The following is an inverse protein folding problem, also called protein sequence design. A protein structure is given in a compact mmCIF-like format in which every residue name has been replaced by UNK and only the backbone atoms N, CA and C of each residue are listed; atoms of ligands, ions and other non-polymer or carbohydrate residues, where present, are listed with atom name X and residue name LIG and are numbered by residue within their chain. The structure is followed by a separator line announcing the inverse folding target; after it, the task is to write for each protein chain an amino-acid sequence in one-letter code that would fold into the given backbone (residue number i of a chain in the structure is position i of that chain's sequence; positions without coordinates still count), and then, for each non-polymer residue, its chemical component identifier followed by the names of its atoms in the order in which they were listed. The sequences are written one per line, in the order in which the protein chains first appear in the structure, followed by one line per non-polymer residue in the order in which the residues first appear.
data_IF_666782292816
#
_entry.id   IF_666782292816
#
_cell.length_a   1.000
_cell.length_b   1.000
_cell.length_c   1.000
_cell.angle_alpha   90.00
_cell.angle_beta   90.00
_cell.angle_gamma   90.00
#
_symmetry.space_group_name_H-M   'P 1'
#
loop_
_entity.id
_entity.type
_entity.pdbx_description
1 polymer ?
#
# COMPACT_ATOMS: atom_id res chain seq x y z
N UNK A 1 -22.43 54.73 -26.65
CA UNK A 1 -21.66 53.94 -25.15
C UNK A 1 -22.72 53.34 -24.67
N UNK A 2 -22.67 51.76 -24.56
CA UNK A 2 -23.14 51.39 -23.48
C UNK A 2 -22.18 51.27 -22.43
N UNK A 3 -23.05 51.53 -20.94
CA UNK A 3 -22.56 51.97 -19.51
C UNK A 3 -22.24 50.31 -18.93
N UNK A 4 -20.74 50.26 -18.57
CA UNK A 4 -20.50 49.17 -18.10
C UNK A 4 -21.30 49.12 -17.04
N UNK A 5 -21.93 48.31 -16.54
CA UNK A 5 -22.18 48.01 -15.10
C UNK A 5 -21.77 47.21 -13.79
N UNK A 6 -20.99 47.98 -13.62
CA UNK A 6 -20.26 47.68 -12.09
C UNK A 6 -21.31 47.17 -11.37
N UNK A 7 -20.59 45.76 -10.91
CA UNK A 7 -21.49 45.25 -9.50
C UNK A 7 -20.56 44.43 -8.91
N UNK A 8 -21.13 44.16 -7.39
CA UNK A 8 -19.84 43.76 -6.67
C UNK A 8 -20.22 41.89 -6.42
N UNK A 9 -19.08 41.15 -6.75
CA UNK A 9 -18.84 40.07 -6.59
C UNK A 9 -17.94 39.61 -5.18
N UNK A 10 -18.80 38.60 -4.86
CA UNK A 10 -17.99 38.00 -3.38
C UNK A 10 -17.38 36.67 -4.08
N UNK A 11 -15.99 36.88 -3.56
CA UNK A 11 -14.90 35.79 -3.74
C UNK A 11 -14.30 35.29 -2.80
N UNK A 12 -14.76 34.08 -1.67
CA UNK A 12 -14.49 33.39 0.03
C UNK A 12 -14.86 34.92 0.27
N UNK A 13 -14.20 35.50 1.57
CA UNK A 13 -14.46 36.36 2.28
C UNK A 13 -13.93 37.72 1.70
N UNK A 14 -13.60 37.73 0.62
CA UNK A 14 -13.35 39.34 0.00
C UNK A 14 -14.29 39.55 -1.30
N UNK A 15 -14.79 41.13 -1.01
CA UNK A 15 -16.08 41.66 -2.17
C UNK A 15 -14.72 41.97 -3.25
N UNK A 16 -15.27 41.88 -4.53
CA UNK A 16 -14.35 42.48 -5.88
C UNK A 16 -15.55 42.91 -6.81
N UNK A 17 -14.87 44.25 -7.66
CA UNK A 17 -15.80 45.15 -8.41
C UNK A 17 -15.95 44.12 -9.73
N UNK A 18 -17.01 44.02 -10.36
CA UNK A 18 -16.71 42.87 -11.35
C UNK A 18 -17.14 44.36 -12.55
N UNK A 19 -16.69 44.00 -13.66
CA UNK A 19 -17.04 44.59 -15.26
C UNK A 19 -17.10 43.99 -16.40
N UNK A 20 -17.54 42.78 -15.89
CA UNK A 20 -17.78 42.01 -17.00
C UNK A 20 -19.37 42.27 -17.17
N UNK A 21 -19.52 41.64 -18.79
CA UNK A 21 -20.58 42.27 -19.53
C UNK A 21 -21.54 41.02 -19.86
N UNK A 22 -20.37 39.83 -19.38
CA UNK A 22 -21.24 38.39 -19.20
C UNK A 22 -21.40 37.75 -18.00
N UNK A 23 -22.65 37.09 -18.06
CA UNK A 23 -22.90 36.29 -16.45
C UNK A 23 -21.73 34.98 -16.54
N UNK A 24 -21.28 34.78 -15.14
CA UNK A 24 -20.36 33.89 -15.06
C UNK A 24 -21.42 32.75 -15.26
N UNK A 25 -21.29 31.63 -15.75
CA UNK A 25 -22.15 30.78 -15.61
C UNK A 25 -21.45 29.64 -14.72
N UNK A 26 -19.79 29.37 -14.70
CA UNK A 26 -19.34 28.81 -13.23
C UNK A 26 -19.08 29.71 -12.78
N UNK A 27 -19.14 29.34 -10.63
CA UNK A 27 -18.58 30.03 -10.16
C UNK A 27 -17.22 30.12 -10.36
N UNK A 28 -15.61 30.45 -10.07
CA UNK A 28 -14.67 30.59 -9.98
C UNK A 28 -14.37 29.98 -8.71
N UNK A 29 -13.62 28.35 -9.18
CA UNK A 29 -13.44 27.31 -8.43
C UNK A 29 -12.41 27.74 -6.73
N UNK A 30 -12.36 27.73 -5.60
CA UNK A 30 -11.64 28.15 -4.39
C UNK A 30 -10.79 26.96 -4.54
N UNK A 31 -9.29 28.00 -5.36
CA UNK A 31 -8.27 27.14 -5.56
C UNK A 31 -7.22 26.46 -4.11
N UNK A 32 -7.86 27.23 -3.07
CA UNK A 32 -7.29 26.70 -1.92
C UNK A 32 -7.93 25.89 -1.29
N UNK A 33 -9.18 25.30 -1.25
CA UNK A 33 -10.08 24.44 -0.73
C UNK A 33 -9.94 23.19 -0.72
N UNK A 34 -8.87 22.32 -1.20
CA UNK A 34 -7.61 21.38 -0.86
C UNK A 34 -7.46 21.65 -0.11
N UNK A 35 -6.29 22.50 -0.03
CA UNK A 35 -5.55 22.27 1.16
C UNK A 35 -5.99 22.76 2.66
N UNK A 36 -7.55 23.44 2.28
CA UNK A 36 -8.01 24.03 4.01
C UNK A 36 -8.46 22.72 4.68
N UNK A 37 -9.42 22.45 3.49
CA UNK A 37 -10.31 20.57 3.98
C UNK A 37 -9.14 19.75 4.45
N UNK A 38 -7.88 19.72 3.96
CA UNK A 38 -6.98 18.46 3.80
C UNK A 38 -6.60 18.58 5.54
N UNK A 39 -6.05 19.91 5.59
CA UNK A 39 -6.00 20.60 7.35
C UNK A 39 -7.24 20.22 8.12
N UNK A 40 -8.10 20.57 7.48
CA UNK A 40 -9.29 20.67 8.46
C UNK A 40 -9.72 18.86 8.87
N UNK A 41 -9.88 18.07 8.13
CA UNK A 41 -9.40 16.85 8.07
C UNK A 41 -8.73 15.88 9.25
N UNK A 42 -7.03 16.44 8.98
CA UNK A 42 -6.08 16.28 9.84
C UNK A 42 -6.29 16.66 10.96
N UNK A 43 -6.95 17.97 11.48
CA UNK A 43 -6.98 18.48 13.10
C UNK A 43 -8.32 17.50 13.29
N UNK A 44 -9.52 17.26 12.67
CA UNK A 44 -10.75 16.36 13.14
C UNK A 44 -10.44 14.82 12.93
N UNK A 45 -9.16 14.57 12.61
CA UNK A 45 -9.16 13.23 12.20
C UNK A 45 -8.06 12.52 12.33
N UNK A 46 -7.27 12.82 11.37
CA UNK A 46 -6.11 12.87 11.02
C UNK A 46 -4.66 12.48 12.49
N UNK A 47 -4.97 13.20 13.32
CA UNK A 47 -3.78 13.66 15.06
C UNK A 47 -4.58 11.81 15.65
N UNK A 48 -5.99 11.60 15.76
CA UNK A 48 -6.71 10.52 16.06
C UNK A 48 -6.43 9.30 15.52
N UNK A 49 -6.00 9.70 14.17
CA UNK A 49 -6.21 8.02 13.31
C UNK A 49 -4.48 7.75 13.91
N UNK A 50 -3.41 8.93 13.91
CA UNK A 50 -2.12 8.18 14.13
C UNK A 50 -1.71 7.89 15.46
N UNK A 51 -2.70 8.40 16.41
CA UNK A 51 -2.54 8.02 17.77
C UNK A 51 -3.51 6.89 18.24
N UNK A 52 -3.89 6.72 17.16
CA UNK A 52 -4.68 5.05 16.96
C UNK A 52 -4.02 4.10 17.06
N UNK A 53 -3.38 4.60 15.68
CA UNK A 53 -2.28 3.52 15.14
C UNK A 53 -1.04 2.96 16.05
N UNK A 54 0.06 4.19 16.78
CA UNK A 54 0.64 3.98 17.61
C UNK A 54 0.25 2.99 18.97
N UNK A 55 -1.35 3.14 19.26
CA UNK A 55 -1.59 2.61 20.80
C UNK A 55 -2.18 1.23 20.32
N UNK A 56 -1.69 0.33 21.37
CA UNK A 56 -0.78 0.92 22.45
C UNK A 56 0.74 0.56 22.38
N UNK A 57 1.18 1.40 23.23
CA UNK A 57 3.08 0.94 23.06
C UNK A 57 3.13 0.22 24.42
N UNK A 58 3.36 -1.34 24.17
CA UNK A 58 3.86 -2.06 24.93
C UNK A 58 5.45 -2.31 25.25
N UNK A 59 6.12 -1.88 26.71
CA UNK A 59 7.83 -2.11 26.78
C UNK A 59 7.84 -3.72 26.34
N UNK A 60 9.28 -3.70 26.60
CA UNK A 60 10.13 -5.03 26.33
C UNK A 60 9.46 -6.18 27.12
N UNK A 61 9.36 -6.20 28.17
CA UNK A 61 9.22 -6.91 29.27
C UNK A 61 7.10 -7.73 29.20
N UNK A 62 6.58 -6.74 28.33
CA UNK A 62 5.34 -6.71 28.22
C UNK A 62 4.23 -6.61 29.47
N UNK A 63 5.05 -6.01 30.90
CA UNK A 63 4.39 -5.66 31.55
C UNK A 63 3.32 -4.50 31.73
N UNK A 64 3.97 -3.33 31.24
CA UNK A 64 3.25 -2.13 30.38
C UNK A 64 2.94 -1.71 29.55
N UNK A 65 1.62 -1.25 29.63
CA UNK A 65 0.87 -0.77 28.68
C UNK A 65 0.94 0.80 28.24
N UNK A 66 1.07 1.71 27.10
CA UNK A 66 1.25 2.78 27.12
C UNK A 66 0.00 2.76 26.07
N UNK A 67 -1.03 3.14 26.03
CA UNK A 67 -2.37 3.46 25.25
C UNK A 67 -2.69 5.55 25.24
N UNK A 68 -3.55 5.44 23.83
CA UNK A 68 -3.64 7.14 23.88
C UNK A 68 -4.69 7.18 23.19
N UNK A 69 -5.79 7.56 24.70
CA UNK A 69 -7.09 7.93 24.89
C UNK A 69 -7.97 8.51 23.10
N UNK A 70 -7.38 9.79 23.98
CA UNK A 70 -8.09 11.27 23.31
C UNK A 70 -6.99 12.25 22.94
N UNK A 71 -7.56 13.56 22.31
CA UNK A 71 -6.18 14.39 21.96
C UNK A 71 -7.52 15.58 21.88
N UNK A 72 -6.47 16.64 22.72
CA UNK A 72 -7.00 18.21 22.79
C UNK A 72 -6.15 19.94 22.39
N UNK A 73 -6.79 19.77 21.14
CA UNK A 73 -5.79 20.94 20.65
C UNK A 73 -6.10 22.45 21.64
N UNK A 74 -5.08 23.28 23.05
CA UNK A 74 -5.49 24.03 24.22
C UNK A 74 -5.22 25.26 23.64
N UNK A 75 -6.41 25.66 23.91
CA UNK A 75 -6.11 27.28 23.76
C UNK A 75 -6.20 28.30 22.75
N UNK A 76 -5.95 29.78 22.41
CA UNK A 76 -5.87 29.86 21.13
C UNK A 76 -4.39 30.50 20.97
N UNK A 77 -3.57 30.19 19.52
CA UNK A 77 -2.57 30.68 19.48
C UNK A 77 -1.68 32.23 20.04
N UNK A 78 -0.69 31.87 20.90
CA UNK A 78 -0.13 32.70 21.87
C UNK A 78 0.48 34.35 21.17
N UNK A 79 0.57 34.12 20.12
CA UNK A 79 0.75 35.45 19.10
C UNK A 79 -0.06 35.77 18.01
N UNK A 80 -0.49 36.90 17.46
CA UNK A 80 -1.08 36.80 16.33
C UNK A 80 -0.20 36.47 14.79
N UNK A 81 -0.95 36.13 13.56
CA UNK A 81 -0.04 35.53 12.68
C UNK A 81 1.07 36.79 12.06
N UNK A 82 0.70 38.25 12.66
CA UNK A 82 1.64 39.42 12.18
C UNK A 82 2.35 39.05 13.11
N UNK A 83 2.28 38.97 14.74
CA UNK A 83 3.23 39.11 15.21
C UNK A 83 4.18 38.08 15.78
N UNK A 84 3.85 36.91 14.87
CA UNK A 84 4.58 35.94 14.80
C UNK A 84 5.76 35.52 13.53
N UNK A 85 5.50 36.75 12.50
CA UNK A 85 6.18 37.12 11.64
C UNK A 85 7.15 38.21 11.96
N UNK A 86 7.02 39.53 13.03
CA UNK A 86 7.94 40.22 13.62
C UNK A 86 8.58 39.50 14.54
N UNK A 87 7.68 38.69 15.24
CA UNK A 87 9.30 37.94 16.66
C UNK A 87 9.72 36.41 16.23
N UNK A 88 9.87 36.15 14.74
CA UNK A 88 10.38 34.90 14.83
C UNK A 88 9.92 33.86 14.98
N UNK A 89 8.51 33.91 15.08
CA UNK A 89 8.03 32.71 16.00
C UNK A 89 6.76 31.82 15.43
N UNK A 90 6.74 30.87 15.66
CA UNK A 90 5.62 30.17 15.10
C UNK A 90 4.16 30.15 15.27
N UNK A 91 3.12 30.11 14.21
CA UNK A 91 1.98 30.37 14.79
C UNK A 91 0.91 29.13 15.31
N UNK A 92 1.40 28.72 16.27
CA UNK A 92 0.71 27.37 16.90
C UNK A 92 -0.11 26.97 18.10
N UNK A 93 -0.86 25.99 18.13
CA UNK A 93 -1.31 25.49 19.36
C UNK A 93 -0.91 24.48 20.00
N UNK A 94 -0.70 24.82 21.58
CA UNK A 94 -0.47 23.36 22.35
C UNK A 94 -1.14 22.38 21.91
N UNK A 95 -0.44 21.26 21.59
CA UNK A 95 -1.73 19.36 21.38
C UNK A 95 -0.86 18.86 22.81
N UNK A 96 -2.17 18.83 23.45
CA UNK A 96 -2.44 17.72 24.97
C UNK A 96 -2.77 16.62 24.50
N UNK A 97 -2.88 15.26 24.88
CA UNK A 97 -3.13 14.25 24.78
C UNK A 97 -3.32 13.74 25.73
N UNK A 98 -4.43 12.83 26.05
CA UNK A 98 -5.08 12.10 27.54
C UNK A 98 -4.77 10.37 26.81
N UNK A 99 -3.10 10.21 27.90
CA UNK A 99 -2.59 8.97 27.82
C UNK A 99 -3.19 7.66 28.71
N UNK A 100 -3.18 6.80 28.88
CA UNK A 100 -3.42 5.87 30.11
C UNK A 100 -2.32 4.87 30.03
N UNK A 101 -1.84 4.35 31.09
CA UNK A 101 -0.61 3.81 31.83
C UNK A 101 -1.49 2.64 32.38
N UNK A 102 -1.10 1.31 32.02
CA UNK A 102 -1.57 0.21 32.14
C UNK A 102 -0.65 -1.12 32.65
N UNK A 103 -0.49 -1.04 33.66
CA UNK A 103 -0.03 -2.33 35.18
C UNK A 103 -0.30 -3.87 34.47
N UNK A 104 0.18 -4.53 33.11
CA UNK A 104 -1.03 -5.84 32.96
C UNK A 104 -0.62 -6.93 33.95
N UNK A 105 0.06 -6.81 34.78
CA UNK A 105 0.27 -7.83 35.60
C UNK A 105 -0.58 -7.41 37.05
N UNK A 106 -0.53 -6.20 37.41
CA UNK A 106 -1.24 -6.08 39.02
C UNK A 106 -2.48 -5.62 38.32
N UNK A 107 -2.69 -4.95 37.03
CA UNK A 107 -4.10 -4.57 36.63
C UNK A 107 -4.40 -2.78 37.19
N UNK A 108 -3.28 -2.52 37.67
CA UNK A 108 -3.23 -0.84 37.83
C UNK A 108 -3.34 -0.10 36.70
N UNK A 109 -4.39 1.08 36.84
CA UNK A 109 -4.42 1.77 35.74
C UNK A 109 -4.19 3.21 35.94
N UNK A 110 -3.38 3.68 35.23
CA UNK A 110 -3.12 5.29 36.10
C UNK A 110 -3.22 5.91 34.89
N UNK A 111 -4.31 7.50 34.63
CA UNK A 111 -4.55 8.17 33.63
C UNK A 111 -4.37 9.55 33.88
N UNK A 112 -3.22 10.22 33.50
CA UNK A 112 -2.90 11.55 33.97
C UNK A 112 -3.85 12.43 33.05
N UNK A 113 -4.23 13.22 33.47
CA UNK A 113 -5.38 14.52 33.13
C UNK A 113 -4.83 14.51 31.64
N UNK A 114 -3.89 15.33 31.58
CA UNK A 114 -3.49 15.69 30.19
C UNK A 114 -2.01 15.90 30.01
N UNK A 115 -1.51 15.65 28.93
CA UNK A 115 0.29 15.05 28.90
C UNK A 115 0.27 16.16 27.64
N UNK A 116 1.25 16.99 27.66
CA UNK A 116 1.67 18.01 26.28
C UNK A 116 2.28 16.79 25.67
N UNK A 117 2.32 17.11 24.49
CA UNK A 117 2.79 16.79 23.20
C UNK A 117 3.76 17.34 22.41
N UNK A 118 3.18 18.78 22.27
CA UNK A 118 4.07 19.71 21.15
C UNK A 118 3.32 20.38 20.95
N UNK A 119 3.69 21.67 20.13
CA UNK A 119 3.05 22.82 19.18
C UNK A 119 2.44 21.87 17.84
N UNK A 120 1.63 22.20 17.68
CA UNK A 120 0.46 22.41 16.10
C UNK A 120 0.47 23.21 16.00
N UNK A 121 1.24 23.12 14.49
CA UNK A 121 1.08 24.77 13.55
C UNK A 121 -0.24 24.99 13.08
N UNK A 122 -0.82 26.32 13.07
CA UNK A 122 -2.12 26.55 12.38
C UNK A 122 -2.48 27.18 11.06
N UNK A 123 -3.32 26.38 10.73
CA UNK A 123 -3.06 26.73 8.90
C UNK A 123 -3.57 28.32 9.22
N UNK A 124 -3.45 29.73 8.36
CA UNK A 124 -4.08 31.00 8.50
C UNK A 124 -5.22 31.12 7.16
N UNK A 125 -5.87 32.14 7.39
CA UNK A 125 -7.31 32.21 6.47
C UNK A 125 -6.36 31.90 4.98
N UNK A 126 -5.29 32.58 4.20
CA UNK A 126 -4.50 32.13 3.05
C UNK A 126 -4.27 31.18 2.82
N UNK A 127 -4.40 29.72 3.47
CA UNK A 127 -4.04 28.72 3.67
C UNK A 127 -2.34 28.37 3.57
N UNK A 128 -1.51 29.19 4.00
CA UNK A 128 -0.31 29.22 4.65
C UNK A 128 0.25 28.24 5.85
N UNK A 129 1.50 28.99 6.39
CA UNK A 129 1.63 28.32 7.85
C UNK A 129 2.53 29.43 8.12
N UNK A 130 2.99 29.78 9.17
CA UNK A 130 4.36 30.96 9.73
C UNK A 130 4.86 29.96 11.00
N UNK A 131 6.17 29.77 10.16
CA UNK A 131 6.76 28.93 10.91
C UNK A 131 8.04 29.62 11.11
N UNK A 132 8.84 30.15 12.17
CA UNK A 132 9.63 30.77 12.55
C UNK A 132 9.80 31.61 12.32
N UNK A 133 8.68 32.65 11.90
CA UNK A 133 8.73 34.12 11.16
C UNK A 133 8.43 33.96 9.62
N UNK A 134 8.91 32.70 9.36
CA UNK A 134 8.31 32.75 7.89
C UNK A 134 7.02 32.05 7.57
N UNK A 135 6.65 32.72 6.31
CA UNK A 135 4.98 32.15 6.22
C UNK A 135 5.72 31.32 5.09
N UNK A 136 4.51 29.89 5.60
CA UNK A 136 5.15 28.38 4.43
C UNK A 136 4.09 27.74 3.26
N UNK A 137 3.85 27.66 2.49
CA UNK A 137 2.71 26.41 2.27
C UNK A 137 2.70 25.10 1.56
N UNK A 138 2.13 24.25 2.01
CA UNK A 138 2.41 23.08 1.77
C UNK A 138 1.99 22.84 0.71
N UNK A 139 2.72 22.62 -0.85
CA UNK A 139 2.60 21.83 -1.82
C UNK A 139 2.55 20.65 -2.26
N UNK A 140 0.76 20.09 -2.63
CA UNK A 140 0.68 18.76 -3.06
C UNK A 140 1.07 18.25 -3.88
N UNK A 141 2.01 16.73 -3.77
CA UNK A 141 2.46 16.18 -4.20
C UNK A 141 1.68 14.66 -4.55
N UNK A 142 2.02 14.60 -5.96
CA UNK A 142 1.83 13.52 -6.74
C UNK A 142 2.32 12.04 -6.45
N UNK A 143 1.92 11.45 -5.86
CA UNK A 143 2.87 10.23 -5.96
C UNK A 143 2.21 8.74 -6.21
N UNK A 144 3.10 8.02 -6.11
CA UNK A 144 2.25 6.67 -7.15
C UNK A 144 1.12 6.05 -5.97
N UNK A 145 0.01 5.21 -6.54
CA UNK A 145 -0.81 5.25 -5.59
C UNK A 145 -0.31 3.62 -5.47
N UNK A 146 -0.94 3.04 -3.86
CA UNK A 146 -0.39 2.07 -3.42
C UNK A 146 -1.27 0.67 -4.30
N UNK A 147 -0.57 -0.23 -4.97
CA UNK A 147 -1.23 -1.40 -5.82
C UNK A 147 0.40 -2.20 -6.06
N UNK A 148 -0.53 -3.00 -7.51
CA UNK A 148 0.45 -3.83 -8.22
C UNK A 148 0.35 -3.08 -9.53
N UNK A 149 2.01 -2.85 -9.74
CA UNK A 149 1.62 -2.79 -11.30
C UNK A 149 2.52 -3.39 -12.32
N UNK A 150 2.29 -4.34 -13.24
CA UNK A 150 2.55 -4.66 -14.22
C UNK A 150 3.43 -4.03 -15.34
N UNK A 151 4.75 -4.77 -15.73
CA UNK A 151 5.02 -4.23 -16.85
C UNK A 151 5.60 -4.88 -17.99
N UNK A 152 5.41 -5.22 -19.16
CA UNK A 152 6.03 -5.86 -20.21
C UNK A 152 7.42 -5.15 -21.38
N UNK A 153 8.05 -5.21 -21.39
CA UNK A 153 9.09 -4.66 -22.37
C UNK A 153 9.70 -5.74 -23.62
N UNK A 154 10.27 -5.82 -24.53
CA UNK A 154 11.34 -6.12 -25.42
C UNK A 154 12.69 -5.77 -25.09
N UNK A 155 13.36 -6.76 -24.96
CA UNK A 155 14.67 -6.94 -24.38
C UNK A 155 14.97 -6.71 -26.11
N UNK A 156 16.87 -6.02 -26.11
CA UNK A 156 17.33 -6.04 -27.18
C UNK A 156 17.41 -7.61 -28.19
N UNK A 157 16.78 -8.86 -28.10
CA UNK A 157 17.05 -9.67 -28.98
C UNK A 157 15.11 -9.95 -29.44
N UNK A 158 14.36 -9.16 -29.00
CA UNK A 158 12.92 -9.12 -29.02
C UNK A 158 12.45 -9.69 -28.17
N UNK A 159 12.76 -10.81 -27.11
CA UNK A 159 12.07 -11.48 -25.98
C UNK A 159 11.41 -10.46 -25.21
N UNK A 160 10.28 -11.18 -24.83
CA UNK A 160 9.41 -10.07 -23.64
C UNK A 160 9.61 -10.29 -22.70
N UNK A 161 9.78 -9.69 -21.81
CA UNK A 161 10.09 -10.06 -20.60
C UNK A 161 9.24 -9.14 -19.75
N UNK A 162 9.01 -9.36 -18.59
CA UNK A 162 7.83 -9.16 -17.31
C UNK A 162 8.96 -8.51 -16.07
N UNK A 163 8.27 -7.27 -15.23
CA UNK A 163 8.18 -6.98 -14.47
C UNK A 163 7.03 -6.48 -13.76
N UNK A 164 7.15 -6.75 -12.01
CA UNK A 164 5.88 -6.13 -11.64
C UNK A 164 6.62 -5.48 -10.45
N UNK A 165 5.87 -4.37 -10.08
CA UNK A 165 6.49 -3.98 -8.63
C UNK A 165 4.75 -3.57 -7.35
N UNK A 166 5.26 -4.14 -6.21
CA UNK A 166 4.20 -4.09 -4.81
C UNK A 166 4.30 -2.59 -4.61
N UNK A 167 3.87 -2.11 -4.47
CA UNK A 167 4.24 -0.75 -4.08
C UNK A 167 3.05 -0.62 -2.84
N UNK A 168 3.48 -0.63 -1.70
CA UNK A 168 2.08 -0.48 -0.07
C UNK A 168 2.40 1.07 -0.26
N UNK A 169 1.19 0.98 1.18
CA UNK A 169 0.90 2.95 1.39
C UNK A 169 2.21 3.24 2.10
N UNK A 170 2.68 2.23 3.05
CA UNK A 170 3.49 2.30 3.72
C UNK A 170 4.85 0.91 3.78
N UNK A 171 5.88 1.20 3.95
CA UNK A 171 6.52 -0.10 4.43
C UNK A 171 7.45 -0.52 2.92
N UNK A 172 7.58 -1.58 2.90
CA UNK A 172 8.68 -2.02 2.09
C UNK A 172 8.63 -2.63 -0.20
N UNK A 173 9.15 -1.56 -0.53
CA UNK A 173 8.39 -2.30 -2.18
C UNK A 173 8.94 -3.50 -2.43
N UNK A 174 8.15 -4.61 -3.06
CA UNK A 174 8.81 -5.37 -3.57
C UNK A 174 8.68 -5.38 -5.80
N UNK A 175 9.62 -5.67 -5.72
CA UNK A 175 9.97 -5.59 -7.29
C UNK A 175 10.26 -6.82 -7.83
N UNK A 176 9.70 -7.79 -8.46
CA UNK A 176 9.69 -8.78 -9.20
C UNK A 176 10.39 -8.44 -10.86
N UNK A 177 11.50 -9.11 -11.27
CA UNK A 177 11.81 -8.75 -12.81
C UNK A 177 12.43 -10.54 -13.35
N UNK A 178 12.21 -10.34 -14.79
CA UNK A 178 12.71 -11.80 -15.02
C UNK A 178 13.84 -11.23 -15.88
N UNK A 179 15.07 -11.95 -15.81
CA UNK A 179 15.94 -12.10 -16.10
C UNK A 179 16.06 -12.50 -17.78
N UNK A 180 17.05 -12.65 -18.44
CA UNK A 180 17.81 -13.23 -19.57
C UNK A 180 17.29 -14.45 -19.94
N UNK A 181 17.77 -14.70 -18.41
CA UNK A 181 17.63 -16.50 -19.01
C UNK A 181 16.08 -17.07 -18.41
N UNK A 182 15.49 -16.17 -18.09
CA UNK A 182 13.94 -16.37 -17.74
C UNK A 182 13.79 -16.61 -16.17
N UNK A 183 14.53 -16.44 -15.39
CA UNK A 183 15.01 -16.94 -14.21
C UNK A 183 13.88 -15.26 -13.38
N UNK A 184 13.10 -15.81 -12.03
CA UNK A 184 12.47 -14.38 -11.43
C UNK A 184 13.30 -14.43 -10.17
N UNK A 185 13.76 -12.99 -10.45
CA UNK A 185 13.85 -12.10 -9.19
C UNK A 185 12.83 -11.33 -8.63
N UNK A 186 13.85 -11.08 -7.55
CA UNK A 186 12.97 -9.79 -6.42
C UNK A 186 13.79 -8.88 -5.88
N UNK A 187 13.58 -7.55 -5.90
CA UNK A 187 13.79 -6.27 -4.58
C UNK A 187 13.42 -6.34 -4.33
N UNK A 188 13.58 -6.06 -2.87
CA UNK A 188 13.27 -5.64 -1.26
C UNK A 188 13.39 -4.37 -1.23
N UNK A 189 12.71 -3.58 -1.17
CA UNK A 189 13.16 -1.90 -0.52
C UNK A 189 14.36 -1.46 -1.50
N UNK A 190 14.61 -2.01 -2.81
CA UNK A 190 15.60 -1.51 -3.79
C UNK A 190 17.04 -1.94 -3.64
N UNK A 191 17.10 -3.12 -2.31
CA UNK A 191 18.12 -3.44 -1.70
C UNK A 191 18.80 -4.50 -3.16
N UNK A 192 19.89 -5.51 -3.30
CA UNK A 192 19.92 -6.14 -4.07
C UNK A 192 19.17 -7.18 -4.28
N UNK A 193 19.28 -7.90 -5.71
CA UNK A 193 18.33 -8.70 -6.02
C UNK A 193 18.80 -9.97 -5.52
N UNK A 194 17.40 -10.86 -5.19
CA UNK A 194 17.39 -12.23 -4.94
C UNK A 194 16.53 -12.84 -5.07
N UNK A 195 16.77 -14.37 -5.65
CA UNK A 195 16.04 -15.06 -6.40
C UNK A 195 14.74 -15.19 -5.53
N UNK A 196 13.36 -15.11 -6.36
CA UNK A 196 11.97 -14.75 -5.54
C UNK A 196 11.89 -16.08 -5.06
N UNK A 197 12.32 -16.99 -5.01
CA UNK A 197 12.28 -18.34 -4.33
C UNK A 197 12.92 -18.35 -2.95
N UNK A 198 14.06 -17.60 -2.82
CA UNK A 198 14.89 -17.26 -1.88
C UNK A 198 13.58 -16.41 -1.13
N UNK A 199 12.58 -15.62 -1.05
CA UNK A 199 11.82 -14.99 -0.68
C UNK A 199 10.62 -16.00 -0.38
N UNK A 200 10.15 -16.26 -0.87
CA UNK A 200 9.14 -17.40 -0.83
C UNK A 200 9.72 -18.45 0.11
N UNK A 201 10.62 -19.05 -0.11
CA UNK A 201 11.25 -19.85 1.30
C UNK A 201 11.25 -18.95 2.62
N UNK A 202 11.58 -17.93 2.80
CA UNK A 202 11.85 -16.94 4.14
C UNK A 202 9.78 -17.05 4.11
N UNK A 203 9.50 -16.79 3.29
CA UNK A 203 7.76 -16.41 4.23
C UNK A 203 6.65 -17.87 4.00
N UNK A 204 7.75 -18.95 4.17
CA UNK A 204 7.15 -20.28 5.02
C UNK A 204 7.19 -21.63 3.90
N UNK A 205 7.11 -21.25 2.37
CA UNK A 205 7.42 -21.99 1.40
C UNK A 205 9.06 -22.76 1.67
N UNK A 206 9.46 -23.38 2.46
CA UNK A 206 10.69 -24.01 2.84
C UNK A 206 11.51 -24.77 1.71
N UNK A 207 10.38 -25.86 1.07
CA UNK A 207 11.16 -27.08 0.02
C UNK A 207 10.12 -26.68 -1.07
N UNK A 208 11.57 -27.22 -2.12
CA UNK A 208 11.26 -27.02 -3.84
C UNK A 208 9.81 -27.77 -4.42
N UNK A 209 9.59 -28.83 -3.53
CA UNK A 209 8.13 -29.22 -3.98
C UNK A 209 7.08 -28.55 -3.63
N UNK A 210 6.98 -27.87 -2.28
CA UNK A 210 6.28 -26.56 -1.65
C UNK A 210 5.77 -25.81 -2.85
N UNK A 211 6.93 -24.86 -3.37
CA UNK A 211 7.00 -23.78 -4.59
C UNK A 211 6.47 -24.32 -5.40
N UNK A 212 7.29 -25.48 -5.64
CA UNK A 212 6.27 -25.95 -7.47
C UNK A 212 5.01 -26.35 -7.03
N UNK A 213 4.81 -27.09 -6.07
CA UNK A 213 2.80 -27.21 -6.18
C UNK A 213 2.18 -25.81 -6.17
N UNK A 214 2.40 -25.22 -5.54
CA UNK A 214 1.69 -23.79 -5.77
C UNK A 214 1.74 -23.11 -7.31
N UNK A 215 2.51 -22.89 -7.48
CA UNK A 215 2.76 -22.54 -9.00
C UNK A 215 2.59 -23.44 -10.63
N UNK A 216 3.38 -24.59 -9.99
CA UNK A 216 3.49 -25.56 -11.09
C UNK A 216 4.26 -24.72 -12.09
N UNK A 217 4.94 -24.40 -12.15
CA UNK A 217 5.39 -23.20 -13.53
C UNK A 217 6.91 -23.40 -14.11
N UNK A 218 7.80 -23.46 -15.12
CA UNK A 218 8.80 -23.75 -15.18
C UNK A 218 9.63 -22.88 -14.97
N UNK A 219 9.41 -21.63 -15.15
CA UNK A 219 10.26 -20.80 -14.62
C UNK A 219 10.90 -20.57 -12.91
N UNK A 220 9.58 -20.84 -12.09
CA UNK A 220 9.28 -21.07 -11.13
C UNK A 220 10.94 -22.05 -10.51
N UNK A 221 10.42 -23.08 -11.33
CA UNK A 221 11.36 -24.36 -11.06
C UNK A 221 13.01 -24.12 -11.39
N UNK A 222 12.79 -23.93 -12.74
CA UNK A 222 14.06 -23.15 -13.18
C UNK A 222 14.90 -22.15 -12.12
N UNK A 223 14.10 -21.17 -11.17
CA UNK A 223 14.15 -20.19 -10.89
C UNK A 223 15.17 -21.25 -9.40
N UNK A 224 14.00 -22.43 -8.88
CA UNK A 224 14.83 -22.99 -7.54
C UNK A 224 15.81 -23.95 -7.50
N UNK A 225 16.20 -24.40 -9.47
CA UNK A 225 17.68 -25.06 -9.28
C UNK A 225 18.23 -24.02 -9.51
N UNK A 226 18.64 -22.78 -9.45
CA UNK A 226 19.37 -21.45 -9.40
C UNK A 226 19.81 -21.28 -8.27
N UNK A 227 18.85 -22.04 -6.85
CA UNK A 227 19.50 -20.92 -5.41
C UNK A 227 20.75 -21.69 -4.82
N UNK A 228 21.11 -21.06 -4.50
CA UNK A 228 22.37 -21.46 -3.51
C UNK A 228 22.29 -22.49 -2.90
N UNK A 229 23.40 -23.71 -3.52
CA UNK A 229 23.18 -24.39 -2.76
C UNK A 229 23.28 -24.54 -0.92
N UNK A 230 22.42 -25.49 -0.67
CA UNK A 230 22.10 -25.13 1.06
C UNK A 230 20.83 -24.35 1.54
N UNK A 231 20.59 -23.61 0.66
CA UNK A 231 19.10 -22.35 1.05
C UNK A 231 17.74 -23.30 0.41
N UNK A 232 17.76 -24.31 0.42
CA UNK A 232 16.86 -24.99 0.29
C UNK A 232 15.56 -25.30 1.40
N UNK A 233 15.52 -24.40 2.45
CA UNK A 233 14.48 -24.65 3.33
C UNK A 233 14.32 -22.99 4.25
N UNK A 234 13.29 -23.13 5.09
CA UNK A 234 12.71 -22.07 5.34
C UNK A 234 13.85 -21.31 5.91
N UNK A 235 14.48 -21.50 6.97
CA UNK A 235 15.35 -21.25 8.02
C UNK A 235 16.34 -20.62 7.36
N UNK A 236 16.98 -21.52 6.06
CA UNK A 236 17.93 -20.17 5.38
C UNK A 236 17.75 -19.72 4.14
N UNK A 237 16.66 -20.00 3.73
CA UNK A 237 16.01 -18.37 3.29
C UNK A 237 15.98 -17.31 3.90
N UNK A 238 15.62 -17.34 5.34
CA UNK A 238 15.33 -16.46 6.01
C UNK A 238 16.82 -15.83 6.16
N UNK A 239 18.18 -16.57 6.66
CA UNK A 239 19.00 -16.11 7.08
C UNK A 239 19.80 -15.35 5.37
N UNK A 240 19.52 -16.38 4.30
CA UNK A 240 19.76 -15.79 2.73
C UNK A 240 18.80 -14.17 2.68
N UNK A 241 18.01 -13.52 2.96
CA UNK A 241 17.26 -12.62 3.01
C UNK A 241 17.63 -11.54 4.10
N UNK A 242 18.12 -11.98 5.66
CA UNK A 242 18.68 -11.19 6.18
C UNK A 242 20.12 -11.26 5.75
N UNK A 243 20.92 -11.71 5.27
CA UNK A 243 22.15 -10.93 4.99
C UNK A 243 21.89 -9.88 3.57
N UNK A 244 21.15 -10.40 2.66
CA UNK A 244 20.87 -9.15 1.89
C UNK A 244 20.61 -7.95 2.37
N UNK A 245 19.76 -7.94 2.75
CA UNK A 245 19.07 -6.41 3.83
C UNK A 245 19.69 -6.47 4.67
N UNK A 246 20.59 -6.93 5.32
CA UNK A 246 21.42 -6.00 6.31
C UNK A 246 23.21 -6.44 6.23
N UNK A 247 23.28 -6.23 5.06
CA UNK A 247 25.25 -6.81 4.72
C UNK A 247 25.93 -5.98 6.01
N UNK A 248 26.42 -6.64 6.57
CA UNK A 248 27.98 -6.68 7.17
C UNK A 248 27.48 -7.16 9.31
N UNK A 249 25.98 -7.16 9.19
CA UNK A 249 25.85 -8.51 10.24
C UNK A 249 25.39 -9.61 10.49
N UNK A 250 25.77 -10.17 11.66
CA UNK A 250 26.04 -11.74 12.03
C UNK A 250 24.50 -11.76 11.58
N UNK A 251 23.92 -13.13 10.45
CA UNK A 251 23.09 -13.22 10.73
C UNK A 251 22.61 -14.26 11.98
N UNK A 252 21.37 -13.99 12.08
CA UNK A 252 20.71 -15.32 13.52
C UNK A 252 18.87 -15.12 13.03
N UNK A 253 19.25 -16.73 13.13
CA UNK A 253 17.66 -16.84 12.86
C UNK A 253 16.45 -16.24 13.90
N UNK A 254 16.78 -15.68 14.65
CA UNK A 254 15.60 -14.77 15.46
C UNK A 254 15.66 -13.57 14.80
N UNK A 255 17.10 -12.98 14.45
CA UNK A 255 17.01 -11.68 14.36
C UNK A 255 16.27 -11.41 12.51
N UNK A 256 16.44 -12.64 11.90
CA UNK A 256 15.97 -12.97 10.55
C UNK A 256 14.02 -12.76 10.68
N UNK A 257 13.81 -13.68 11.53
CA UNK A 257 12.68 -13.64 11.92
C UNK A 257 11.83 -12.23 12.02
N UNK A 258 12.65 -10.85 13.08
CA UNK A 258 12.44 -10.13 13.75
C UNK A 258 12.39 -9.08 12.32
N UNK A 259 13.02 -9.33 11.34
CA UNK A 259 13.24 -8.81 10.16
C UNK A 259 12.32 -9.05 9.13
N UNK A 260 12.01 -10.27 9.08
CA UNK A 260 10.60 -9.91 8.39
C UNK A 260 9.43 -9.89 8.75
N UNK A 261 9.04 -10.45 9.91
CA UNK A 261 8.05 -9.78 10.55
C UNK A 261 7.65 -8.08 10.51
N UNK A 262 9.11 -7.78 10.89
CA UNK A 262 8.58 -5.61 10.84
C UNK A 262 8.88 -5.28 9.27
N UNK A 263 8.73 -6.28 8.19
CA UNK A 263 9.11 -5.53 6.62
C UNK A 263 7.77 -5.90 6.58
N UNK A 264 6.69 -6.90 6.20
CA UNK A 264 6.14 -7.55 5.88
C UNK A 264 4.40 -7.74 6.85
N UNK A 265 4.66 -8.29 7.57
CA UNK A 265 3.33 -8.21 8.69
C UNK A 265 3.14 -7.64 9.48
N UNK A 266 4.05 -6.60 10.38
CA UNK A 266 3.85 -5.68 11.26
C UNK A 266 2.89 -4.32 10.52
N UNK A 267 1.70 -4.54 10.96
CA UNK A 267 0.20 -3.36 10.55
C UNK A 267 1.14 -1.94 10.91
N UNK A 268 2.31 -2.00 12.02
CA UNK A 268 2.23 -0.30 11.45
C UNK A 268 3.54 0.12 10.94
N UNK A 269 4.11 -0.62 10.11
CA UNK A 269 5.11 -0.92 9.60
C UNK A 269 4.83 -0.94 7.88
N UNK A 270 3.84 -2.12 8.00
CA UNK A 270 3.48 -1.98 6.63
C UNK A 270 2.08 -2.00 6.42
N UNK A 271 1.50 -1.57 5.77
CA UNK A 271 0.03 -1.00 4.91
C UNK A 271 -0.01 -0.82 3.52
N UNK A 272 -1.22 -1.40 3.07
CA UNK A 272 -1.57 -1.22 1.87
C UNK A 272 -2.59 -0.35 1.54
N UNK A 273 -3.71 0.30 2.65
CA UNK A 273 -4.79 0.68 2.45
C UNK A 273 -5.93 -0.08 1.67
N UNK A 274 -7.16 0.99 2.58
CA UNK A 274 -8.13 0.34 1.30
C UNK A 274 -7.89 0.25 -0.06
N UNK A 275 -7.57 1.54 -0.78
CA UNK A 275 -7.46 1.66 -2.35
C UNK A 275 -5.76 0.70 -2.45
N UNK A 276 -5.13 0.03 -1.68
CA UNK A 276 -3.78 -0.13 -2.39
C UNK A 276 -4.45 -1.90 -2.37
N UNK A 277 -5.17 -2.59 -1.33
CA UNK A 277 -6.37 -3.48 -1.36
C UNK A 277 -6.56 -3.83 -2.35
N UNK A 278 -8.02 -2.88 -2.69
CA UNK A 278 -8.79 -3.09 -4.36
C UNK A 278 -8.14 -2.80 -5.41
N UNK A 279 -7.11 -2.28 -5.23
CA UNK A 279 -5.62 -2.72 -6.93
C UNK A 279 -5.89 -3.80 -7.08
N UNK A 280 -5.04 -4.47 -5.43
CA UNK A 280 -4.49 -5.89 -5.80
C UNK A 280 -5.78 -6.62 -6.00
N UNK A 281 -6.90 -6.91 -5.27
CA UNK A 281 -7.70 -6.96 -5.70
C UNK A 281 -8.37 -7.53 -7.50
N UNK A 282 -8.07 -6.17 -8.07
CA UNK A 282 -8.89 -6.03 -9.06
C UNK A 282 -8.03 -6.64 -10.47
N UNK A 283 -6.58 -6.65 -9.76
CA UNK A 283 -5.76 -7.29 -10.20
C UNK A 283 -5.37 -8.63 -10.29
N UNK A 284 -5.63 -9.09 -9.17
CA UNK A 284 -5.48 -10.91 -8.97
C UNK A 284 -7.03 -11.23 -8.65
N UNK A 285 -7.66 -10.42 -9.14
CA UNK A 285 -9.09 -11.32 -9.46
C UNK A 285 -9.05 -12.21 -10.46
N UNK A 286 -9.51 -13.66 -10.49
CA UNK A 286 -9.41 -14.65 -11.01
C UNK A 286 -11.01 -14.21 -12.42
N UNK A 287 -11.37 -13.87 -11.87
CA UNK A 287 -12.63 -13.56 -12.97
C UNK A 287 -12.04 -13.26 -14.10
N UNK A 288 -11.44 -11.73 -14.15
CA UNK A 288 -10.97 -11.49 -15.04
C UNK A 288 -10.01 -12.06 -16.26
N UNK A 289 -9.71 -12.85 -15.55
CA UNK A 289 -8.41 -13.52 -15.71
C UNK A 289 -8.85 -14.81 -16.65
N UNK A 290 -9.71 -15.67 -16.16
CA UNK A 290 -10.61 -16.79 -16.55
C UNK A 290 -11.53 -16.19 -17.73
N UNK A 291 -12.07 -15.18 -17.51
CA UNK A 291 -12.92 -15.10 -18.74
C UNK A 291 -12.59 -14.90 -20.02
N UNK A 292 -13.29 -15.95 -21.30
CA UNK A 292 -12.85 -15.99 -22.49
C UNK A 292 -12.11 -16.91 -22.73
N UNK A 293 -11.67 -17.60 -21.54
CA UNK A 293 -10.25 -18.85 -21.83
C UNK A 293 -11.64 -19.98 -21.96
N UNK A 294 -10.63 -21.41 -22.41
CA UNK A 294 -11.06 -22.20 -22.49
C UNK A 294 -10.73 -23.06 -21.14
N UNK A 295 -11.27 -24.18 -20.16
CA UNK A 295 -10.86 -24.65 -19.02
C UNK A 295 -10.68 -26.33 -19.84
N UNK A 296 -9.00 -26.59 -18.77
CA UNK A 296 -8.54 -27.79 -18.94
C UNK A 296 -9.16 -29.00 -17.90
N UNK A 297 -9.95 -28.26 -16.82
CA UNK A 297 -10.10 -29.18 -15.92
C UNK A 297 -11.15 -28.73 -15.48
N UNK A 298 -11.77 -29.69 -14.92
CA UNK A 298 -13.59 -29.23 -13.96
C UNK A 298 -12.69 -28.11 -13.12
N UNK A 299 -14.27 -27.31 -13.05
CA UNK A 299 -13.88 -26.39 -11.83
C UNK A 299 -14.87 -26.43 -10.58
N UNK A 300 -14.49 -26.78 -9.44
CA UNK A 300 -15.38 -26.88 -8.30
C UNK A 300 -15.94 -25.93 -7.47
N UNK A 301 -16.51 -25.80 -6.91
CA UNK A 301 -16.93 -24.98 -6.11
C UNK A 301 -16.31 -25.26 -4.47
N UNK A 302 -15.37 -24.60 -3.98
CA UNK A 302 -15.11 -25.18 -3.13
C UNK A 302 -16.06 -24.90 -1.55
N UNK A 303 -17.24 -23.88 -1.99
CA UNK A 303 -18.34 -23.60 -0.17
C UNK A 303 -18.91 -24.93 -0.42
N UNK A 304 -19.51 -25.52 -1.81
CA UNK A 304 -21.05 -26.18 -2.19
C UNK A 304 -20.28 -27.59 -2.77
N UNK A 305 -19.54 -28.21 -2.94
CA UNK A 305 -18.78 -29.34 -3.94
C UNK A 305 -19.53 -28.81 -5.44
N UNK A 306 -20.43 -27.95 -5.43
CA UNK A 306 -20.82 -28.61 -6.58
C UNK A 306 -19.79 -27.92 -8.48
N UNK A 307 -20.01 -28.81 -9.23
CA UNK A 307 -19.22 -28.73 -10.68
C UNK A 307 -19.57 -27.16 -11.43
N UNK A 308 -18.74 -26.42 -11.00
CA UNK A 308 -18.85 -24.72 -11.78
C UNK A 308 -19.37 -24.81 -13.06
N UNK A 309 -18.35 -25.06 -13.64
CA UNK A 309 -17.67 -25.44 -15.06
C UNK A 309 -17.17 -26.51 -15.65
N UNK A 310 -17.46 -27.53 -16.42
CA UNK A 310 -16.94 -28.52 -17.14
C UNK A 310 -15.57 -28.32 -17.93
N UNK A 311 -14.64 -29.85 -17.80
CA UNK A 311 -13.75 -29.21 -18.55
C UNK A 311 -14.07 -29.07 -20.25
N UNK A 312 -12.88 -27.99 -21.09
CA UNK A 312 -13.20 -27.58 -22.48
C UNK A 312 -14.52 -26.47 -22.54
N UNK A 313 -15.29 -26.40 -21.30
CA UNK A 313 -16.14 -25.43 -21.83
C UNK A 313 -15.19 -23.90 -21.70
N UNK A 314 -15.78 -23.24 -22.51
CA UNK A 314 -15.27 -21.66 -22.20
C UNK A 314 -15.65 -20.60 -21.67
N UNK A 315 -15.61 -20.03 -20.52
CA UNK A 315 -15.91 -19.19 -19.44
C UNK A 315 -16.91 -17.79 -19.77
N UNK A 316 -17.60 -17.54 -19.68
CA UNK A 316 -18.47 -16.38 -19.61
C UNK A 316 -17.91 -15.23 -18.61
N UNK A 317 -17.81 -13.86 -19.02
CA UNK A 317 -17.89 -12.98 -18.09
C UNK A 317 -18.87 -13.34 -16.54
N UNK A 318 -20.04 -13.85 -16.66
CA UNK A 318 -21.08 -13.97 -15.07
C UNK A 318 -20.82 -15.28 -14.81
N UNK A 319 -20.21 -16.23 -15.55
CA UNK A 319 -19.27 -17.65 -15.12
C UNK A 319 -18.22 -17.39 -13.92
N UNK A 320 -17.47 -16.57 -14.94
CA UNK A 320 -16.06 -16.17 -14.24
C UNK A 320 -16.49 -15.44 -12.90
N UNK A 321 -17.14 -14.65 -12.65
CA UNK A 321 -17.86 -14.27 -11.60
C UNK A 321 -18.10 -15.12 -10.77
N UNK A 322 -18.88 -16.03 -10.90
CA UNK A 322 -19.69 -16.93 -10.07
C UNK A 322 -18.70 -17.49 -9.48
N UNK A 323 -17.64 -18.20 -10.33
CA UNK A 323 -16.11 -19.33 -10.01
C UNK A 323 -15.83 -18.29 -8.58
N UNK A 324 -15.62 -17.02 -9.14
CA UNK A 324 -14.59 -16.08 -8.31
C UNK A 324 -15.54 -16.14 -6.87
N UNK A 325 -16.92 -16.09 -6.80
CA UNK A 325 -18.11 -15.91 -5.24
C UNK A 325 -17.93 -17.45 -4.96
N UNK A 326 -17.62 -18.39 -5.60
CA UNK A 326 -17.35 -19.80 -5.06
C UNK A 326 -16.06 -19.85 -4.23
N UNK A 327 -15.37 -18.75 -3.91
CA UNK A 327 -14.09 -19.20 -3.36
C UNK A 327 -13.19 -19.97 -4.13
N UNK A 328 -13.06 -19.78 -5.33
CA UNK A 328 -12.69 -20.59 -6.18
C UNK A 328 -10.81 -19.97 -6.42
N UNK A 329 -9.87 -20.49 -5.67
CA UNK A 329 -8.49 -19.85 -6.19
C UNK A 329 -7.77 -20.20 -7.24
N UNK A 330 -8.16 -21.07 -7.87
CA UNK A 330 -7.15 -22.10 -8.73
C UNK A 330 -8.10 -22.02 -10.25
N UNK A 331 -7.83 -22.16 -11.45
CA UNK A 331 -8.05 -22.64 -12.52
C UNK A 331 -7.06 -22.67 -13.40
N UNK A 332 -7.35 -23.86 -14.31
CA UNK A 332 -6.45 -24.48 -15.39
C UNK A 332 -7.26 -23.93 -16.27
N UNK A 333 -6.45 -23.23 -17.58
CA UNK A 333 -6.93 -22.57 -18.90
C UNK A 333 -6.18 -22.91 -19.75
N UNK A 334 -6.54 -23.18 -21.33
CA UNK A 334 -5.84 -23.13 -21.99
C UNK A 334 -5.38 -22.05 -22.75
N UNK A 335 -3.90 -21.96 -22.91
CA UNK A 335 -3.44 -21.01 -23.09
C UNK A 335 -2.87 -20.98 -24.74
N UNK A 336 -2.99 -20.31 -25.85
CA UNK A 336 -1.83 -20.63 -26.87
C UNK A 336 -1.04 -19.77 -26.66
N UNK A 337 0.27 -20.11 -26.60
CA UNK A 337 1.50 -19.30 -26.96
C UNK A 337 2.31 -19.57 -28.07
N UNK A 338 2.81 -18.46 -28.93
CA UNK A 338 3.35 -18.71 -30.11
C UNK A 338 4.54 -18.76 -30.09
N UNK A 339 5.31 -19.58 -30.37
CA UNK A 339 6.99 -19.98 -30.05
C UNK A 339 7.72 -19.00 -31.01
N UNK A 340 8.81 -19.03 -30.90
CA UNK A 340 10.24 -18.49 -32.35
C UNK A 340 9.96 -18.79 -33.71
N UNK A 341 9.62 -19.86 -33.84
CA UNK A 341 9.14 -20.32 -35.06
C UNK A 341 7.78 -20.31 -35.40
N UNK A 342 6.74 -19.39 -35.28
CA UNK A 342 5.71 -18.94 -35.47
C UNK A 342 4.80 -20.58 -35.35
N UNK A 343 5.30 -22.00 -34.75
CA UNK A 343 3.83 -22.56 -34.20
C UNK A 343 3.20 -21.81 -33.14
N UNK A 344 1.76 -22.10 -33.04
CA UNK A 344 0.98 -22.30 -32.17
C UNK A 344 0.75 -23.44 -31.65
N UNK A 345 1.42 -23.35 -30.03
CA UNK A 345 1.39 -24.17 -28.80
C UNK A 345 0.39 -23.82 -27.93
N UNK A 346 -0.40 -25.17 -27.73
CA UNK A 346 -1.46 -24.86 -26.64
C UNK A 346 -0.89 -25.32 -25.32
N UNK A 347 -0.79 -24.09 -24.23
CA UNK A 347 -0.02 -24.73 -23.16
C UNK A 347 -1.08 -24.98 -22.10
N UNK A 348 -1.30 -25.85 -20.85
CA UNK A 348 -2.28 -25.80 -19.96
C UNK A 348 -1.54 -24.52 -19.11
N UNK A 349 -2.54 -23.68 -18.26
CA UNK A 349 -1.81 -22.81 -17.46
C UNK A 349 -2.62 -22.43 -16.18
N UNK A 350 -1.97 -22.40 -15.14
CA UNK A 350 -2.43 -22.32 -13.78
C UNK A 350 -2.82 -21.01 -13.65
N UNK A 351 -4.12 -20.76 -13.29
CA UNK A 351 -4.39 -19.29 -12.98
C UNK A 351 -4.83 -19.44 -11.57
N UNK A 352 -4.09 -18.90 -10.72
CA UNK A 352 -3.84 -18.48 -9.25
C UNK A 352 -4.79 -17.38 -8.80
N UNK A 353 -5.89 -17.26 -7.89
CA UNK A 353 -6.40 -16.05 -7.70
C UNK A 353 -6.01 -15.74 -5.89
N UNK A 354 -6.82 -14.71 -5.44
CA UNK A 354 -6.45 -14.46 -4.39
C UNK A 354 -7.68 -13.86 -3.42
N UNK A 355 -8.77 -14.99 -2.97
CA UNK A 355 -9.79 -14.95 -2.07
C UNK A 355 -9.26 -14.85 -0.62
N UNK A 356 -8.58 -13.96 -0.21
CA UNK A 356 -8.51 -13.62 1.53
C UNK A 356 -8.83 -12.42 1.46
N UNK A 357 -8.89 -11.66 -0.24
CA UNK A 357 -9.31 -10.13 0.19
C UNK A 357 -10.86 -10.25 -0.35
N UNK A 358 -11.38 -9.73 0.26
CA UNK A 358 -12.96 -8.88 0.30
C UNK A 358 -12.52 -7.87 -0.86
N UNK A 359 -13.79 -7.54 -1.89
CA UNK A 359 -13.76 -7.45 -3.19
C UNK A 359 -14.48 -5.68 -2.84
N UNK A 360 -15.32 -6.05 -1.68
CA UNK A 360 -16.23 -4.98 -1.59
C UNK A 360 -15.59 -4.03 -0.91
#
# INVERSE_FOLDING_TARGET
MSEVKVHKVKYGNTERYSFSKIKDVLDIPYLIEVQKNSYKSFLEHGIKDVLDEYSPIRDFSGRMELSFIDYRLDGEPKYSVRECKNRDATYAVPLKVKARLTNLETGVIEEPEEIFMGDIPLMTDSGSFVINGAERVIVSQLVRSPGVYYKGERDKNGVMRYSNQMIPNHGAWLEFEQDANGLLWVHVDRQRKITATTLLRALGYGTDDQINAVFEEKMIADTCERDPQGSHTEEAGKIDLFRRMRPGEVPTLEGANILINNYFFDNRRYDLTRVGRYKFNKKLSIASRIAGQKITRDVVSVLTGEILAEKGEVITEEKAKEIQNNAVNEVYVEVSSVEKDGEKKTIEFKVIGNNTVDLD
#
